data_IF_194414448414
#
_entry.id   IF_194414448414
#
_cell.length_a   1.000
_cell.length_b   1.000
_cell.length_c   1.000
_cell.angle_alpha   90.00
_cell.angle_beta   90.00
_cell.angle_gamma   90.00
#
_symmetry.space_group_name_H-M   'P 1'
#
loop_
_entity.id
_entity.type
_entity.pdbx_description
1 polymer ?
#
# COMPACT_ATOMS: atom_id res chain seq x y z
N UNK A 1 2.61 -27.85 -14.62
CA UNK A 1 2.43 -27.00 -14.13
C UNK A 1 1.26 -26.89 -13.11
N UNK A 2 1.48 -26.32 -12.33
CA UNK A 2 0.59 -26.03 -10.78
C UNK A 2 -1.04 -25.07 -10.93
N UNK A 3 -2.45 -25.85 -11.07
CA UNK A 3 -3.30 -25.44 -11.67
C UNK A 3 -4.36 -24.91 -10.15
N UNK A 4 -3.61 -24.55 -9.02
CA UNK A 4 -4.01 -24.30 -8.03
C UNK A 4 -3.26 -22.58 -7.77
N UNK A 5 -2.07 -22.39 -8.39
CA UNK A 5 -1.67 -21.06 -8.48
C UNK A 5 -2.57 -19.83 -9.39
N UNK A 6 -3.14 -19.12 -8.71
CA UNK A 6 -4.00 -18.06 -9.37
C UNK A 6 -3.02 -16.79 -7.99
N UNK A 7 -2.83 -16.24 -8.76
CA UNK A 7 -2.06 -14.79 -8.43
C UNK A 7 -2.85 -13.46 -7.79
N UNK A 8 -3.22 -13.10 -7.42
CA UNK A 8 -4.02 -11.85 -6.90
C UNK A 8 -3.29 -11.20 -8.21
N UNK A 9 -4.90 -10.07 -8.19
CA UNK A 9 -4.21 -8.74 -9.32
C UNK A 9 -3.32 -7.87 -8.38
N UNK A 10 -2.59 -7.36 -9.39
CA UNK A 10 -1.36 -6.04 -8.80
C UNK A 10 -2.57 -4.88 -8.47
N UNK A 11 -2.09 -3.97 -7.36
CA UNK A 11 -2.44 -3.35 -6.90
C UNK A 11 -2.19 -1.97 -7.72
N UNK A 12 -3.32 -1.36 -8.68
CA UNK A 12 -3.19 0.02 -9.21
C UNK A 12 -2.19 1.28 -8.40
N UNK A 13 -1.75 1.75 -9.65
CA UNK A 13 -0.87 2.89 -8.98
C UNK A 13 -1.11 3.98 -8.43
N UNK A 14 -2.30 4.30 -9.10
CA UNK A 14 -3.82 5.76 -8.30
C UNK A 14 -3.97 5.18 -6.50
N UNK A 15 -4.10 3.82 -6.59
CA UNK A 15 -4.69 3.32 -5.12
C UNK A 15 -3.21 3.56 -4.24
N UNK A 16 -1.94 2.74 -4.52
CA UNK A 16 -0.79 3.03 -4.23
C UNK A 16 -0.25 4.59 -4.01
N UNK A 17 -0.33 5.52 -4.28
CA UNK A 17 -0.44 6.95 -4.78
C UNK A 17 -1.49 7.32 -3.69
N UNK A 18 -2.67 7.09 -3.67
CA UNK A 18 -3.57 7.12 -2.39
C UNK A 18 -3.19 7.23 -1.39
N UNK A 19 -2.76 5.39 -1.02
CA UNK A 19 -2.64 5.71 0.41
C UNK A 19 -1.01 6.27 0.77
N UNK A 20 0.16 6.30 0.05
CA UNK A 20 0.82 7.42 0.66
C UNK A 20 0.57 8.88 0.62
N UNK A 21 -0.22 9.33 0.05
CA UNK A 21 -0.70 10.63 0.01
C UNK A 21 -1.74 10.96 1.51
N UNK A 22 -2.09 9.94 1.87
CA UNK A 22 -3.35 10.09 2.68
C UNK A 22 -1.74 9.63 4.04
N UNK A 23 -0.98 8.66 4.07
CA UNK A 23 0.24 8.75 5.75
C UNK A 23 0.95 10.10 5.03
N UNK A 24 1.14 10.36 4.20
CA UNK A 24 1.99 11.81 4.56
C UNK A 24 1.29 13.25 5.13
N UNK A 25 -0.06 13.35 4.66
CA UNK A 25 -0.97 14.45 5.04
C UNK A 25 -0.95 14.11 6.51
N UNK A 26 -1.03 13.16 7.13
CA UNK A 26 -1.08 12.76 8.55
C UNK A 26 -0.89 11.42 9.00
N UNK A 27 0.53 11.31 9.38
CA UNK A 27 1.16 9.72 9.40
C UNK A 27 0.38 8.99 11.08
N UNK A 28 -0.29 10.06 11.86
CA UNK A 28 -0.16 9.17 13.39
C UNK A 28 -1.86 9.26 13.18
N UNK A 29 -2.86 10.07 12.60
CA UNK A 29 -4.47 9.54 11.92
C UNK A 29 -4.18 8.62 10.68
N UNK A 30 -3.79 8.55 9.98
CA UNK A 30 -3.52 7.48 8.90
C UNK A 30 -2.42 6.34 9.29
N UNK A 31 -2.71 5.95 10.18
CA UNK A 31 -1.27 4.92 10.34
C UNK A 31 -1.36 3.39 9.33
N UNK A 32 -0.21 2.92 9.02
CA UNK A 32 -0.50 1.57 8.37
C UNK A 32 -1.33 0.75 9.01
N UNK A 33 -1.59 0.57 10.32
CA UNK A 33 -3.13 -0.44 10.43
C UNK A 33 -4.46 -0.17 10.31
N UNK A 34 -4.17 1.51 10.31
CA UNK A 34 -5.78 2.31 10.08
C UNK A 34 -6.12 1.91 8.41
N UNK A 35 -4.74 2.22 7.46
CA UNK A 35 -4.86 2.21 6.22
C UNK A 35 -5.32 0.51 5.79
N UNK A 36 -4.72 -0.80 6.32
CA UNK A 36 -4.82 -2.11 5.97
C UNK A 36 -6.32 -2.15 6.33
N UNK A 37 -6.84 -1.53 7.20
CA UNK A 37 -8.10 -1.80 7.70
C UNK A 37 -9.24 -1.24 6.42
N UNK A 38 -8.80 0.01 6.26
CA UNK A 38 -9.59 0.67 5.15
C UNK A 38 -9.81 0.38 3.77
N UNK A 39 -8.79 -0.12 3.42
CA UNK A 39 -8.49 -0.54 1.81
C UNK A 39 -8.58 -2.19 2.06
N UNK A 40 -8.89 -2.65 3.02
CA UNK A 40 -8.61 -4.26 2.76
C UNK A 40 -6.81 -4.71 2.48
N UNK A 41 -6.28 -4.51 2.75
CA UNK A 41 -4.86 -4.82 2.28
C UNK A 41 -3.72 -5.33 3.16
N UNK A 42 -3.33 -5.86 3.60
CA UNK A 42 -2.11 -6.71 4.81
C UNK A 42 -1.77 -5.46 5.17
N UNK A 43 -1.01 -4.99 6.49
CA UNK A 43 -0.58 -4.17 6.85
C UNK A 43 1.06 -4.33 6.52
N UNK A 44 1.86 -5.24 6.03
CA UNK A 44 2.83 -5.56 5.42
C UNK A 44 2.73 -4.92 4.40
N UNK A 45 2.04 -5.03 3.46
CA UNK A 45 1.84 -4.43 1.96
C UNK A 45 1.65 -3.10 2.09
N UNK A 46 0.85 -2.46 3.05
CA UNK A 46 0.72 -0.94 3.43
C UNK A 46 1.96 -0.37 3.38
N UNK A 47 2.90 -1.00 4.46
CA UNK A 47 4.27 -0.38 4.73
C UNK A 47 5.34 -0.53 3.41
N UNK A 48 5.09 -1.50 2.93
CA UNK A 48 5.78 -1.91 1.52
C UNK A 48 5.48 -0.75 0.87
N UNK A 49 4.47 -0.12 0.06
CA UNK A 49 3.80 0.85 -0.71
C UNK A 49 4.28 2.19 -0.28
N UNK A 50 4.34 2.29 1.24
CA UNK A 50 5.00 3.66 1.51
C UNK A 50 6.09 3.84 1.60
N UNK A 51 7.32 2.83 1.68
CA UNK A 51 8.29 2.41 1.97
C UNK A 51 8.92 2.69 0.26
N UNK A 52 8.18 2.10 -0.77
CA UNK A 52 8.30 2.20 -2.04
C UNK A 52 7.97 3.51 -2.77
N UNK A 53 7.36 4.22 -2.38
CA UNK A 53 6.55 5.63 -2.75
C UNK A 53 7.44 6.44 -1.81
N UNK A 54 7.66 6.60 -1.01
CA UNK A 54 8.90 7.12 -0.40
C UNK A 54 10.55 7.19 -1.18
N UNK A 55 10.39 6.06 -1.88
CA UNK A 55 11.71 5.84 -1.91
C UNK A 55 11.79 6.31 -4.44
N UNK A 56 10.45 6.32 -4.44
CA UNK A 56 10.30 6.99 -5.72
C UNK A 56 10.58 8.31 -5.20
N UNK A 57 9.49 9.12 -4.70
CA UNK A 57 9.49 10.35 -4.39
C UNK A 57 10.95 11.33 -4.34
N UNK A 58 12.00 10.05 -3.73
CA UNK A 58 13.39 10.59 -3.66
C UNK A 58 14.42 10.17 -4.39
N UNK A 59 13.83 9.73 -5.66
CA UNK A 59 14.54 9.40 -7.06
C UNK A 59 14.72 10.77 -8.03
#
# INVERSE_FOLDING_TARGET
LNPTFRPPAPLSDALKTRIYTLNQSDPQKYTPTKLSLDHKISVDRIKAIIRLKELESNW
#
